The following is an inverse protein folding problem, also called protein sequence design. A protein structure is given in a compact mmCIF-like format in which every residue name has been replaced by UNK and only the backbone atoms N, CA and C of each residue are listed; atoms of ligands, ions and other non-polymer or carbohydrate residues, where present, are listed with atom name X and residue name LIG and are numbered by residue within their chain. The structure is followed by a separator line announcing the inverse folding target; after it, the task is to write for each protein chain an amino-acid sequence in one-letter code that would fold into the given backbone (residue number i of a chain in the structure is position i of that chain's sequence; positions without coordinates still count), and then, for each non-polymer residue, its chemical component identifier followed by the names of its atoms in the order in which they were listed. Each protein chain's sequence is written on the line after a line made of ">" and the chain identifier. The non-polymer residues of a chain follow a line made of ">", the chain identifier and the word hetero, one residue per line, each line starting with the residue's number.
data_IF_961100870158
#
_entry.id   IF_961100870158
#
_cell.length_a   1.000
_cell.length_b   1.000
_cell.length_c   1.000
_cell.angle_alpha   90.00
_cell.angle_beta   90.00
_cell.angle_gamma   90.00
#
_symmetry.space_group_name_H-M   'P 1'
#
loop_
_entity.id
_entity.type
_entity.pdbx_description
1 polymer ?
#
# COMPACT_ATOMS: atom_id res chain seq x y z
N UNK A 1 8.40 -6.36 -18.90
CA UNK A 1 8.50 -4.94 -18.94
C UNK A 1 8.45 -4.26 -18.42
N UNK A 2 9.65 -2.91 -18.47
CA UNK A 2 9.44 -1.62 -17.89
C UNK A 2 8.75 -1.45 -16.40
N UNK A 3 7.34 -1.39 -16.71
CA UNK A 3 6.51 -0.92 -15.97
C UNK A 3 6.57 -2.40 -15.18
N UNK A 4 6.76 -3.66 -15.23
CA UNK A 4 6.58 -4.58 -14.46
C UNK A 4 8.00 -4.21 -13.20
N UNK A 5 8.91 -4.08 -13.75
CA UNK A 5 10.00 -3.96 -12.75
C UNK A 5 9.68 -2.62 -11.76
N UNK A 6 9.03 -1.24 -12.11
CA UNK A 6 8.84 -0.56 -11.57
C UNK A 6 7.76 -0.45 -10.44
N UNK A 7 6.69 -1.17 -10.80
CA UNK A 7 5.59 -2.19 -9.74
C UNK A 7 6.63 -2.71 -8.82
N UNK A 8 7.28 -3.98 -9.24
CA UNK A 8 8.06 -4.88 -7.89
C UNK A 8 8.44 -3.71 -6.96
N UNK A 9 9.67 -2.63 -7.72
CA UNK A 9 10.35 -1.62 -6.73
C UNK A 9 8.79 -1.04 -5.80
N UNK A 10 7.84 -0.80 -6.22
CA UNK A 10 6.86 0.12 -5.74
C UNK A 10 6.17 -0.77 -4.45
N UNK A 11 6.25 -2.26 -4.88
CA UNK A 11 5.91 -2.89 -3.44
C UNK A 11 7.09 -3.35 -2.27
N UNK A 12 8.17 -3.46 -3.00
CA UNK A 12 9.07 -3.82 -1.75
C UNK A 12 9.54 -2.55 -1.05
N UNK A 13 9.36 -1.78 -1.24
CA UNK A 13 9.85 -0.30 -0.66
C UNK A 13 9.37 -0.89 0.52
N UNK A 14 7.82 -1.26 1.01
CA UNK A 14 7.22 -1.31 1.88
C UNK A 14 8.00 -1.40 3.35
N UNK A 15 8.12 -0.82 4.33
CA UNK A 15 8.50 -1.25 5.86
C UNK A 15 7.96 -2.67 6.37
N UNK A 16 8.70 -3.01 6.75
CA UNK A 16 8.90 -4.51 7.82
C UNK A 16 8.84 -4.22 9.06
N UNK A 17 8.79 -5.39 9.98
CA UNK A 17 8.48 -5.29 11.44
C UNK A 17 10.03 -5.05 10.89
N UNK A 18 11.03 -6.24 10.90
CA UNK A 18 11.80 -6.20 11.15
C UNK A 18 12.98 -4.97 10.71
N UNK A 19 13.10 -4.15 9.59
CA UNK A 19 13.73 -3.06 9.52
C UNK A 19 13.19 -2.08 10.72
N UNK A 20 11.80 -2.05 10.94
CA UNK A 20 11.10 -0.91 11.83
C UNK A 20 11.87 -1.22 13.21
N UNK A 21 11.98 -2.33 13.58
CA UNK A 21 12.78 -3.09 15.43
C UNK A 21 14.25 -2.73 14.86
N UNK A 22 14.52 -2.99 13.76
CA UNK A 22 16.14 -2.62 13.47
C UNK A 22 16.22 -0.52 13.53
N UNK A 23 15.39 -0.18 12.76
CA UNK A 23 15.62 1.26 13.22
C UNK A 23 15.82 2.22 14.84
N UNK A 24 14.45 1.65 15.71
CA UNK A 24 14.22 1.55 17.03
C UNK A 24 15.22 1.42 17.97
N UNK A 25 15.97 0.24 17.48
CA UNK A 25 17.24 -0.38 18.27
C UNK A 25 18.40 0.47 18.04
N UNK A 26 18.53 0.54 16.83
CA UNK A 26 19.98 1.13 16.20
C UNK A 26 19.42 3.18 17.03
N UNK A 27 18.38 3.58 17.43
CA UNK A 27 17.99 4.89 17.74
C UNK A 27 18.39 4.78 19.73
N UNK A 28 18.48 3.58 19.86
CA UNK A 28 18.66 3.32 21.52
C UNK A 28 17.54 2.77 22.28
N UNK A 29 16.76 2.66 21.77
CA UNK A 29 15.41 2.03 21.87
C UNK A 29 15.26 0.75 22.00
N UNK A 30 14.76 -0.24 23.45
CA UNK A 30 14.53 -1.30 23.41
C UNK A 30 12.49 -1.64 22.98
N UNK A 31 12.76 -2.28 22.56
CA UNK A 31 10.82 -2.94 21.61
C UNK A 31 10.75 -3.83 22.97
N UNK A 32 9.40 -3.07 23.49
CA UNK A 32 8.70 -3.60 24.99
C UNK A 32 7.55 -4.34 24.15
N UNK A 33 7.00 -4.19 22.38
CA UNK A 33 5.51 -4.63 22.48
C UNK A 33 5.54 -4.25 20.77
N UNK A 34 5.49 -5.84 20.27
CA UNK A 34 4.73 -5.66 18.64
C UNK A 34 3.13 -6.24 19.07
N UNK A 35 2.32 -5.38 18.17
CA UNK A 35 1.03 -6.06 17.63
C UNK A 35 0.62 -5.92 16.79
N UNK A 36 0.44 -6.63 15.61
CA UNK A 36 0.29 -6.90 14.18
C UNK A 36 -1.08 -7.15 14.24
N UNK A 37 -2.29 -5.88 13.50
CA UNK A 37 -3.02 -6.42 13.43
C UNK A 37 -3.62 -6.50 11.45
N UNK A 38 -4.64 -6.81 10.84
CA UNK A 38 -5.38 -7.21 9.73
C UNK A 38 -6.57 -5.64 9.59
N UNK A 39 -6.51 -4.68 9.59
CA UNK A 39 -7.87 -4.07 8.66
C UNK A 39 -8.11 -4.13 7.20
N UNK A 40 -9.43 -3.91 6.95
CA UNK A 40 -10.29 -4.19 6.04
C UNK A 40 -11.02 -3.17 5.00
N UNK A 41 -11.15 -2.55 4.39
CA UNK A 41 -11.98 -1.32 3.65
C UNK A 41 -12.65 -2.16 2.56
N UNK A 42 -13.57 -2.05 2.50
CA UNK A 42 -14.92 -2.37 1.60
C UNK A 42 -15.00 -1.71 0.56
N UNK A 43 -15.16 -2.11 -1.17
CA UNK A 43 -15.82 -1.14 -1.56
C UNK A 43 -16.19 -1.44 -2.97
N UNK A 44 -17.93 -0.74 -3.32
CA UNK A 44 -18.58 -2.03 -3.69
C UNK A 44 -18.58 -1.95 -5.41
N UNK A 45 -17.36 -1.01 -5.72
CA UNK A 45 -16.70 -1.27 -7.31
C UNK A 45 -15.63 -0.88 -7.38
N UNK A 46 -14.80 -1.36 -8.76
CA UNK A 46 -13.56 -0.75 -9.31
C UNK A 46 -13.66 0.90 -9.08
N UNK A 47 -14.64 1.92 -9.75
CA UNK A 47 -15.16 2.99 -9.83
C UNK A 47 -14.93 3.37 -8.83
N UNK A 48 -15.42 2.53 -7.12
CA UNK A 48 -15.55 3.31 -5.86
C UNK A 48 -14.18 3.46 -5.57
N UNK A 49 -13.48 2.21 -5.79
CA UNK A 49 -12.25 2.20 -5.22
C UNK A 49 -11.12 3.59 -5.52
N UNK A 50 -11.09 3.44 -7.05
CA UNK A 50 -10.29 4.84 -7.75
C UNK A 50 -10.49 6.09 -7.93
N UNK A 51 -12.12 6.64 -6.98
CA UNK A 51 -12.54 7.42 -7.24
C UNK A 51 -12.04 7.76 -5.15
N UNK A 52 -12.11 7.09 -4.54
CA UNK A 52 -12.39 7.33 -2.76
C UNK A 52 -11.08 7.89 -2.84
N UNK A 53 -11.26 9.23 -1.65
CA UNK A 53 -10.57 9.79 -1.44
C UNK A 53 -8.74 9.51 -1.02
N UNK A 54 -8.78 8.47 -0.07
CA UNK A 54 -7.92 7.88 0.55
C UNK A 54 -6.61 7.22 -0.30
N UNK A 55 -7.47 6.41 -1.43
CA UNK A 55 -6.94 6.23 -2.50
C UNK A 55 -6.07 6.84 -3.20
N UNK A 56 -6.50 7.84 -3.78
CA UNK A 56 -6.38 9.45 -4.54
C UNK A 56 -5.10 9.90 -3.41
N UNK A 57 -5.21 10.36 -2.59
CA UNK A 57 -4.40 10.53 -1.51
C UNK A 57 -3.11 9.42 -1.00
N UNK A 58 -3.49 8.34 -1.17
CA UNK A 58 -2.07 7.29 -0.86
C UNK A 58 -1.39 6.73 -2.04
N UNK A 59 -1.84 6.64 -2.75
CA UNK A 59 -0.99 5.89 -3.70
C UNK A 59 -1.36 6.60 -4.96
N UNK A 60 -2.10 7.03 -5.69
CA UNK A 60 -2.50 7.62 -6.66
C UNK A 60 -1.36 7.78 -7.24
N UNK A 61 -0.56 8.59 -6.93
CA UNK A 61 0.92 9.56 -8.01
C UNK A 61 1.72 8.50 -7.54
N UNK A 62 2.23 7.83 -6.70
CA UNK A 62 3.01 6.42 -7.12
C UNK A 62 2.92 5.88 -8.27
N UNK A 63 1.41 4.96 -8.57
CA UNK A 63 1.17 4.00 -9.51
C UNK A 63 0.96 4.91 -10.83
N UNK A 64 0.65 6.14 -10.94
CA UNK A 64 1.12 6.97 -12.17
C UNK A 64 2.72 6.61 -12.93
N UNK A 65 3.20 7.01 -11.80
CA UNK A 65 4.81 6.68 -12.32
C UNK A 65 5.37 5.43 -12.32
N UNK A 66 4.64 4.32 -12.08
CA UNK A 66 4.58 2.81 -12.12
C UNK A 66 4.47 2.96 -14.13
N UNK A 67 3.64 3.46 -14.75
CA UNK A 67 2.81 3.11 -15.95
C UNK A 67 2.59 4.96 -17.34
N UNK A 68 3.81 5.48 -16.35
CA UNK A 68 4.62 6.44 -16.98
C UNK A 68 4.31 6.52 -18.85
N UNK A 69 3.19 7.40 -19.21
CA UNK A 69 3.60 7.76 -20.96
C UNK A 69 1.95 7.00 -21.34
N UNK A 70 1.36 6.30 -20.44
CA UNK A 70 0.39 5.08 -20.53
C UNK A 70 -1.00 4.99 -19.35
N UNK A 71 -0.88 6.05 -18.80
CA UNK A 71 -1.36 6.44 -17.48
C UNK A 71 -3.05 5.86 -17.82
N UNK A 72 -3.75 6.81 -18.98
CA UNK A 72 -5.16 6.53 -18.90
C UNK A 72 -5.92 5.77 -19.61
N UNK A 73 -5.06 4.79 -20.60
CA UNK A 73 -5.46 3.31 -21.26
C UNK A 73 -5.13 2.39 -19.82
N UNK A 74 -4.40 2.42 -19.37
CA UNK A 74 -4.15 1.19 -18.19
C UNK A 74 -4.90 1.74 -16.53
N UNK A 75 -5.16 2.95 -16.66
CA UNK A 75 -6.20 2.90 -15.55
C UNK A 75 -7.11 2.86 -15.98
N UNK A 76 -7.98 3.25 -17.60
CA UNK A 76 -9.14 2.79 -18.09
C UNK A 76 -9.83 1.11 -18.13
N UNK A 77 -8.82 0.66 -18.40
CA UNK A 77 -8.51 -0.86 -18.37
C UNK A 77 -8.95 -1.34 -16.96
N UNK A 78 -8.02 -1.13 -15.74
CA UNK A 78 -7.90 -1.56 -14.74
C UNK A 78 -9.52 -1.47 -14.16
N UNK A 79 -9.90 0.14 -14.40
CA UNK A 79 -11.44 0.05 -13.95
C UNK A 79 -12.57 -0.83 -14.37
N UNK A 80 -12.16 -0.97 -15.15
CA UNK A 80 -12.96 -1.94 -16.50
C UNK A 80 -13.21 -2.99 -15.64
N UNK A 81 -12.16 -3.89 -15.50
CA UNK A 81 -11.42 -4.98 -14.75
C UNK A 81 -12.08 -5.29 -13.36
N UNK A 82 -12.11 -4.19 -12.81
CA UNK A 82 -12.19 -3.82 -11.25
C UNK A 82 -14.00 -3.90 -11.16
N UNK A 83 -14.31 -3.15 -11.51
CA UNK A 83 -16.13 -3.03 -11.76
C UNK A 83 -16.34 -4.31 -12.62
N UNK A 84 -15.98 -5.34 -13.12
CA UNK A 84 -16.13 -6.49 -13.37
C UNK A 84 -16.11 -7.55 -12.52
N UNK A 85 -15.01 -7.33 -10.92
CA UNK A 85 -15.09 -8.21 -10.28
C UNK A 85 -16.23 -7.75 -9.27
N UNK A 86 -16.45 -6.79 -9.14
CA UNK A 86 -17.45 -6.18 -8.05
C UNK A 86 -16.95 -5.56 -7.00
N UNK A 87 -17.58 -6.13 -5.59
CA UNK A 87 -17.05 -5.76 -4.63
C UNK A 87 -15.76 -5.86 -4.48
N UNK A 88 -15.11 -4.63 -4.18
CA UNK A 88 -12.99 -5.21 -3.68
C UNK A 88 -13.00 -5.05 -2.31
N UNK A 89 -11.80 -5.91 -1.78
CA UNK A 89 -11.47 -5.83 -0.59
C UNK A 89 -10.42 -5.31 -0.35
N UNK A 90 -9.90 -4.13 0.27
CA UNK A 90 -8.63 -4.35 0.48
C UNK A 90 -7.82 -3.83 2.06
N UNK A 91 -7.05 -5.35 2.10
CA UNK A 91 -6.58 -5.64 3.10
C UNK A 91 -5.26 -4.78 3.46
N UNK A 92 -5.21 -4.26 4.53
CA UNK A 92 -4.21 -3.38 4.73
C UNK A 92 -3.64 -3.86 6.33
N UNK A 93 -2.57 -3.97 6.31
CA UNK A 93 -1.47 -4.73 7.23
C UNK A 93 -1.00 -3.92 7.94
N UNK A 94 -1.35 -3.68 9.30
CA UNK A 94 -0.86 -2.90 10.17
C UNK A 94 -0.33 -3.73 11.70
N UNK A 95 1.05 -3.11 12.05
CA UNK A 95 1.90 -3.21 12.96
C UNK A 95 2.16 -1.97 14.15
N UNK A 96 1.54 -2.18 15.19
CA UNK A 96 2.03 -1.59 16.32
C UNK A 96 3.57 -1.75 16.85
N UNK A 97 4.12 -0.70 17.23
CA UNK A 97 5.45 -0.72 17.91
C UNK A 97 5.71 0.16 18.91
N UNK A 98 5.77 -0.31 20.05
CA UNK A 98 5.81 -0.23 21.54
C UNK A 98 7.44 -0.55 21.92
N UNK A 99 8.13 0.87 22.36
CA UNK A 99 9.54 0.42 22.72
C UNK A 99 9.90 2.14 23.81
N UNK A 100 10.62 1.59 24.63
CA UNK A 100 11.10 2.09 25.52
C UNK A 100 12.74 2.95 25.02
N UNK A 101 13.05 3.79 25.93
CA UNK A 101 14.55 4.42 25.95
C UNK A 101 15.34 3.22 26.82
N UNK A 102 16.89 2.80 26.58
CA UNK A 102 17.17 1.75 26.50
C UNK A 102 18.01 2.84 28.11
#
# INVERSE_FOLDING_TARGET
>A
AEASRRLREHIEHRATIANVREQLETGGFEIARVVERESVMRFASGSALLNHYFIKLGFLDAWKKIVTGNERDVFARLRSKLDEHGELRLSIPMAYVEATAA
#
